data_IF_459318572231
#
_entry.id   IF_459318572231
#
_cell.length_a   1.000
_cell.length_b   1.000
_cell.length_c   1.000
_cell.angle_alpha   90.00
_cell.angle_beta   90.00
_cell.angle_gamma   90.00
#
_symmetry.space_group_name_H-M   'P 1'
#
loop_
_entity.id
_entity.type
_entity.pdbx_description
1 polymer ?
#
# COMPACT_ATOMS: atom_id res chain seq x y z
N UNK A 1 -6.41 -98.28 18.86
CA UNK A 1 -7.13 -97.53 19.83
C UNK A 1 -7.29 -96.39 19.32
N UNK A 2 -9.26 -95.77 19.01
CA UNK A 2 -9.25 -94.43 18.88
C UNK A 2 -8.62 -93.33 19.56
N UNK A 3 -8.31 -92.12 19.38
CA UNK A 3 -9.09 -91.19 19.61
C UNK A 3 -8.45 -89.81 18.53
N UNK A 4 -9.70 -88.89 18.26
CA UNK A 4 -9.65 -87.64 17.67
C UNK A 4 -8.49 -86.25 17.83
N UNK A 5 -8.59 -85.87 17.23
CA UNK A 5 -8.25 -84.02 17.23
C UNK A 5 -7.13 -83.51 16.59
N UNK A 6 -6.94 -82.38 15.86
CA UNK A 6 -7.70 -81.72 15.36
C UNK A 6 -7.27 -80.81 14.52
N UNK A 7 -8.42 -80.66 13.07
CA UNK A 7 -7.73 -79.60 12.13
C UNK A 7 -7.25 -78.40 12.76
N UNK A 8 -6.50 -78.07 11.89
CA UNK A 8 -6.00 -76.62 11.70
C UNK A 8 -5.66 -76.01 9.88
N UNK A 9 -7.04 -75.50 9.76
CA UNK A 9 -7.20 -74.93 8.73
C UNK A 9 -6.36 -73.68 8.63
N UNK A 10 -5.55 -73.47 7.50
CA UNK A 10 -4.67 -72.51 7.56
C UNK A 10 -5.43 -71.97 6.12
N UNK A 11 -5.94 -70.53 6.94
CA UNK A 11 -6.89 -69.51 5.87
C UNK A 11 -5.85 -68.81 4.98
N UNK A 12 -5.68 -68.84 4.03
CA UNK A 12 -4.98 -67.93 2.76
C UNK A 12 -6.10 -67.01 2.84
N UNK A 13 -5.82 -66.00 3.39
CA UNK A 13 -6.32 -64.73 2.98
C UNK A 13 -5.96 -63.82 1.63
N UNK A 14 -6.16 -64.38 0.26
CA UNK A 14 -6.41 -63.82 -0.80
C UNK A 14 -7.11 -62.14 -0.56
N UNK A 15 -5.80 -61.27 -0.26
CA UNK A 15 -5.69 -59.74 -0.71
C UNK A 15 -6.26 -59.58 -2.02
N UNK A 16 -7.70 -59.30 -2.56
CA UNK A 16 -7.54 -58.78 -3.67
C UNK A 16 -7.84 -57.63 -3.67
N UNK A 17 -6.30 -56.74 -3.86
CA UNK A 17 -6.29 -55.56 -4.14
C UNK A 17 -7.41 -54.96 -5.27
N UNK A 18 -8.23 -54.15 -4.50
CA UNK A 18 -9.10 -53.33 -5.40
C UNK A 18 -8.35 -52.03 -5.30
N UNK A 19 -7.30 -52.07 -6.63
CA UNK A 19 -7.49 -50.82 -7.54
C UNK A 19 -8.35 -50.25 -7.66
N UNK A 20 -8.58 -49.41 -6.90
CA UNK A 20 -9.31 -48.01 -7.30
C UNK A 20 -8.55 -47.44 -8.61
N UNK A 21 -8.85 -47.79 -9.39
CA UNK A 21 -8.11 -47.02 -10.95
C UNK A 21 -9.07 -45.43 -10.64
N UNK A 22 -8.74 -44.46 -9.77
CA UNK A 22 -9.10 -42.90 -10.28
C UNK A 22 -8.70 -43.06 -11.76
N UNK A 23 -9.92 -43.12 -12.38
CA UNK A 23 -10.02 -42.25 -13.98
C UNK A 23 -9.73 -40.87 -13.49
N UNK A 24 -8.64 -40.38 -13.45
CA UNK A 24 -8.28 -38.93 -13.35
C UNK A 24 -9.36 -38.10 -14.78
N UNK A 25 -10.54 -37.88 -14.49
CA UNK A 25 -11.30 -37.38 -15.95
C UNK A 25 -11.03 -36.05 -15.65
N UNK A 26 -9.32 -35.79 -15.92
CA UNK A 26 -8.50 -34.55 -16.31
C UNK A 26 -9.36 -33.99 -17.65
N UNK A 27 -10.53 -33.18 -17.37
CA UNK A 27 -11.08 -32.22 -18.67
C UNK A 27 -10.24 -31.61 -18.66
N UNK A 28 -9.31 -31.42 -19.27
CA UNK A 28 -8.01 -30.53 -20.08
C UNK A 28 -8.91 -29.44 -19.97
N UNK A 29 -8.24 -28.32 -19.05
CA UNK A 29 -9.06 -27.03 -19.58
C UNK A 29 -8.55 -26.63 -20.75
N UNK A 30 -9.45 -26.75 -21.38
CA UNK A 30 -9.71 -25.89 -23.15
C UNK A 30 -9.11 -24.64 -23.05
N UNK A 31 -7.75 -24.50 -23.40
CA UNK A 31 -6.63 -23.19 -23.04
C UNK A 31 -8.12 -22.07 -23.85
N UNK A 32 -8.23 -21.60 -22.80
CA UNK A 32 -9.10 -20.29 -23.29
C UNK A 32 -8.18 -18.94 -24.04
N UNK A 33 -7.92 -18.82 -25.01
CA UNK A 33 -7.10 -18.15 -25.54
C UNK A 33 -7.84 -16.50 -25.01
N UNK A 34 -7.31 -15.59 -23.74
CA UNK A 34 -7.18 -14.89 -23.38
C UNK A 34 -6.28 -14.02 -24.41
N UNK A 35 -7.34 -13.55 -24.99
CA UNK A 35 -7.09 -12.51 -25.99
C UNK A 35 -6.77 -11.32 -24.69
N UNK A 36 -5.60 -10.91 -23.84
CA UNK A 36 -5.34 -10.12 -23.66
C UNK A 36 -4.76 -9.10 -24.33
N UNK A 37 -5.81 -8.15 -24.81
CA UNK A 37 -5.55 -6.79 -25.61
C UNK A 37 -4.78 -5.98 -24.73
N UNK A 38 -3.42 -5.71 -24.80
CA UNK A 38 -2.72 -5.21 -23.80
C UNK A 38 -2.86 -3.98 -23.89
N UNK A 39 -4.34 -3.15 -24.08
CA UNK A 39 -4.54 -1.99 -23.82
C UNK A 39 -4.48 -1.49 -22.45
N UNK A 40 -3.41 -0.91 -21.90
CA UNK A 40 -3.13 -0.34 -20.65
C UNK A 40 -3.67 1.11 -20.75
N UNK A 41 -4.39 1.90 -22.13
CA UNK A 41 -4.83 3.16 -21.88
C UNK A 41 -4.87 3.69 -20.70
N UNK A 42 -6.74 2.90 -20.01
CA UNK A 42 -7.36 3.28 -19.62
C UNK A 42 -6.25 3.80 -17.89
N UNK A 43 -5.39 2.88 -17.33
CA UNK A 43 -4.92 2.18 -16.48
C UNK A 43 -3.72 3.30 -16.68
N UNK A 44 -3.20 3.57 -17.40
CA UNK A 44 -2.26 5.21 -17.53
C UNK A 44 -2.58 6.04 -17.33
N UNK A 45 -3.69 6.70 -17.87
CA UNK A 45 -4.54 8.29 -17.72
C UNK A 45 -5.02 8.05 -16.15
N UNK A 46 -5.26 7.07 -15.54
CA UNK A 46 -6.45 6.95 -14.26
C UNK A 46 -5.19 6.57 -12.80
N UNK A 47 -3.87 6.50 -13.38
CA UNK A 47 -3.11 6.54 -12.55
C UNK A 47 -1.83 7.38 -12.92
N UNK A 48 -1.90 8.29 -13.34
CA UNK A 48 -1.01 9.42 -13.72
C UNK A 48 0.13 8.55 -14.45
N UNK A 49 -0.03 7.97 -15.29
CA UNK A 49 0.84 6.89 -16.54
C UNK A 49 2.03 5.91 -15.23
N UNK A 50 1.09 5.76 -14.04
CA UNK A 50 1.74 5.06 -12.81
C UNK A 50 1.79 3.61 -13.69
N UNK A 51 0.46 2.92 -13.21
CA UNK A 51 0.15 1.68 -13.61
C UNK A 51 -0.52 1.67 -15.03
N UNK A 52 0.41 0.11 -15.51
CA UNK A 52 0.13 -0.46 -16.94
C UNK A 52 -0.45 -1.85 -16.34
N UNK A 53 -1.52 -1.63 -16.85
CA UNK A 53 -2.64 -3.01 -16.73
C UNK A 53 -4.18 -3.36 -17.52
N UNK A 54 -3.90 -4.38 -18.13
CA UNK A 54 -5.19 -4.09 -19.19
C UNK A 54 -6.49 -3.52 -18.56
N UNK A 55 -7.38 -2.67 -19.19
CA UNK A 55 -8.77 -1.88 -19.48
C UNK A 55 -9.40 -3.01 -18.93
N UNK A 56 -9.50 -4.50 -19.03
CA UNK A 56 -10.58 -5.57 -18.33
C UNK A 56 -10.32 -5.42 -16.94
N UNK A 57 -8.74 -5.47 -16.43
CA UNK A 57 -8.87 -5.80 -15.11
C UNK A 57 -8.25 -4.40 -14.07
N UNK A 58 -8.43 -2.95 -14.97
CA UNK A 58 -8.37 -1.91 -14.95
C UNK A 58 -9.84 -1.74 -14.09
N UNK A 59 -11.21 -2.11 -14.86
CA UNK A 59 -12.42 -1.88 -14.70
C UNK A 59 -12.51 -2.49 -13.48
N UNK A 60 -12.67 -3.75 -13.63
CA UNK A 60 -13.36 -4.56 -11.91
C UNK A 60 -12.05 -3.99 -10.79
N UNK A 61 -10.89 -3.42 -10.68
CA UNK A 61 -10.43 -2.58 -9.93
C UNK A 61 -10.95 -1.50 -9.51
N UNK A 62 -11.52 -0.61 -10.12
CA UNK A 62 -12.60 0.23 -10.15
C UNK A 62 -13.78 -0.32 -8.94
N UNK A 63 -14.31 -0.67 -10.02
CA UNK A 63 -15.70 -1.62 -9.21
C UNK A 63 -15.67 -2.39 -7.67
N UNK A 64 -14.22 -2.95 -7.56
CA UNK A 64 -14.05 -3.38 -6.09
C UNK A 64 -14.21 -2.21 -5.09
N UNK A 65 -12.97 -1.22 -6.32
CA UNK A 65 -13.03 0.16 -5.19
C UNK A 65 -13.75 1.21 -4.78
N UNK A 66 -15.00 1.15 -5.38
CA UNK A 66 -16.05 1.86 -5.17
C UNK A 66 -16.99 0.65 -4.02
N UNK A 67 -16.74 -0.37 -3.94
CA UNK A 67 -17.32 -1.22 -3.23
C UNK A 67 -17.06 -1.41 -1.66
N UNK A 68 -15.71 -1.17 -1.70
CA UNK A 68 -14.53 -1.23 -0.33
C UNK A 68 -14.69 0.02 -0.02
N UNK A 69 -14.54 1.41 -0.97
CA UNK A 69 -14.88 2.25 -0.15
C UNK A 69 -16.35 2.86 0.40
N UNK A 70 -17.07 2.77 -0.35
CA UNK A 70 -18.55 2.41 0.16
C UNK A 70 -18.37 1.99 1.79
N UNK A 71 -17.74 0.74 1.78
CA UNK A 71 -17.55 0.39 3.30
C UNK A 71 -16.81 1.02 3.96
N UNK A 72 -16.03 1.56 3.41
CA UNK A 72 -15.28 2.47 4.80
C UNK A 72 -15.94 4.00 4.90
N UNK A 73 -17.04 4.01 4.13
CA UNK A 73 -17.70 5.29 4.58
C UNK A 73 -18.64 5.14 6.12
N UNK A 74 -19.10 3.68 5.65
CA UNK A 74 -19.52 3.39 7.05
C UNK A 74 -18.87 2.96 8.77
N UNK A 75 -19.30 4.48 9.36
CA UNK A 75 -18.35 4.87 10.55
C UNK A 75 -18.73 3.79 11.35
N UNK A 76 -18.00 3.06 11.72
CA UNK A 76 -18.19 1.52 13.35
C UNK A 76 -17.55 2.53 14.27
N UNK A 77 -18.41 1.88 15.60
CA UNK A 77 -18.16 2.29 16.78
C UNK A 77 -17.39 0.93 17.32
N UNK A 78 -16.30 0.31 17.23
CA UNK A 78 -15.40 -0.16 18.08
C UNK A 78 -14.18 -0.05 19.36
N UNK A 79 -14.22 -0.97 19.72
CA UNK A 79 -12.82 -0.53 20.77
C UNK A 79 -11.42 -0.67 20.37
N UNK A 80 -11.70 -1.62 19.18
CA UNK A 80 -10.64 -1.84 18.60
C UNK A 80 -10.56 -0.94 17.21
N UNK A 81 -10.39 0.18 16.63
CA UNK A 81 -10.80 1.34 16.23
C UNK A 81 -10.79 0.51 14.36
N UNK A 82 -9.86 0.11 14.23
CA UNK A 82 -8.95 -0.22 12.96
C UNK A 82 -9.12 -1.23 12.63
N UNK A 83 -9.53 -2.37 13.46
CA UNK A 83 -10.03 -3.87 13.07
C UNK A 83 -11.41 -3.55 12.23
N UNK A 84 -12.09 -2.19 12.38
CA UNK A 84 -13.63 -2.26 12.16
C UNK A 84 -13.62 -0.85 10.86
N UNK A 85 -12.82 -0.10 10.30
CA UNK A 85 -13.03 0.96 9.69
C UNK A 85 -11.71 1.02 8.93
N UNK A 86 -11.92 1.64 8.01
CA UNK A 86 -10.41 2.38 7.02
C UNK A 86 -10.21 1.31 6.28
N UNK A 87 -10.35 -0.26 5.44
CA UNK A 87 -9.55 -1.16 5.23
C UNK A 87 -9.06 -0.80 3.67
N UNK A 88 -8.16 -1.35 3.30
CA UNK A 88 -7.89 -1.06 2.25
C UNK A 88 -9.36 -1.26 0.96
N UNK A 89 -8.76 -0.69 0.23
CA UNK A 89 -9.83 -0.23 -1.11
C UNK A 89 -9.12 0.14 -2.40
N UNK A 90 -7.82 -0.38 -2.68
CA UNK A 90 -7.15 -0.52 -3.67
C UNK A 90 -5.91 -1.17 -3.32
N UNK A 91 -6.09 -2.52 -4.83
CA UNK A 91 -4.56 -3.21 -4.85
C UNK A 91 -3.66 -2.97 -5.54
N UNK A 92 -2.41 -2.85 -5.24
CA UNK A 92 -0.95 -2.54 -5.95
C UNK A 92 -0.69 -4.07 -6.07
N UNK A 93 -1.11 -4.79 -7.35
CA UNK A 93 -0.40 -5.66 -7.76
C UNK A 93 1.15 -6.59 -7.14
N UNK A 94 2.07 -5.13 -7.15
CA UNK A 94 3.32 -5.60 -7.14
C UNK A 94 3.85 -5.12 -5.25
N UNK A 95 3.00 -4.87 -4.63
CA UNK A 95 3.11 -3.91 -3.37
C UNK A 95 3.79 -4.71 -2.65
N UNK A 96 5.16 -4.12 -2.24
CA UNK A 96 6.12 -4.89 -1.44
C UNK A 96 6.75 -4.10 0.18
N UNK A 97 6.96 -4.92 1.12
CA UNK A 97 7.48 -4.24 1.73
C UNK A 97 9.23 -4.00 2.12
N UNK A 98 9.54 -2.87 2.19
CA UNK A 98 10.64 -2.38 2.02
C UNK A 98 11.43 -1.72 3.30
N UNK A 99 12.37 -2.27 4.01
CA UNK A 99 12.96 -1.93 5.27
C UNK A 99 12.39 -3.42 6.36
N UNK A 100 12.92 -3.34 7.73
CA UNK A 100 13.17 -4.47 8.67
C UNK A 100 11.86 -4.73 8.78
N UNK A 101 11.31 -6.05 8.61
CA UNK A 101 10.22 -6.85 9.32
C UNK A 101 9.51 -6.30 10.65
N UNK A 102 8.70 -5.64 10.77
CA UNK A 102 7.91 -5.56 12.15
C UNK A 102 7.94 -4.36 12.25
N UNK A 103 8.38 -3.41 12.94
CA UNK A 103 8.58 -1.49 12.91
C UNK A 103 9.45 -1.26 12.11
N UNK A 104 9.20 0.16 11.75
CA UNK A 104 10.46 0.37 10.61
C UNK A 104 10.28 0.17 9.61
N UNK A 105 9.91 -0.48 8.81
CA UNK A 105 9.74 -1.14 7.31
C UNK A 105 8.20 -0.46 6.75
N UNK A 106 8.13 0.37 5.64
CA UNK A 106 6.43 0.57 5.15
C UNK A 106 6.96 -0.20 3.65
N UNK A 107 4.97 -0.49 3.22
CA UNK A 107 4.82 -0.91 2.02
C UNK A 107 4.75 0.28 0.99
N UNK A 108 5.35 -0.29 -0.25
CA UNK A 108 5.53 0.69 -1.33
C UNK A 108 4.78 0.03 -2.31
N UNK A 109 3.83 0.79 -2.92
CA UNK A 109 3.07 0.15 -4.01
C UNK A 109 3.84 -0.10 -5.11
N UNK A 110 4.22 -0.47 -6.23
CA UNK A 110 4.80 -1.53 -7.74
C UNK A 110 6.20 -0.53 -7.53
N UNK A 111 6.63 -0.75 -6.47
CA UNK A 111 8.46 -0.48 -6.87
C UNK A 111 9.37 -0.92 -7.40
N UNK A 112 8.68 -1.55 -8.22
CA UNK A 112 9.29 -1.49 -9.22
C UNK A 112 9.79 -1.02 -11.01
N UNK A 113 8.21 0.00 -10.64
CA UNK A 113 7.93 0.71 -11.49
C UNK A 113 8.57 2.07 -11.05
N UNK A 114 9.02 2.49 -9.83
CA UNK A 114 10.14 3.09 -9.61
C UNK A 114 11.31 3.41 -10.28
N UNK A 115 11.51 2.29 -9.63
CA UNK A 115 13.37 1.80 -9.92
C UNK A 115 13.08 1.66 -11.64
N UNK A 116 12.16 1.52 -12.56
CA UNK A 116 12.57 2.11 -13.99
C UNK A 116 12.39 3.52 -14.51
N UNK A 117 12.12 4.11 -13.60
CA UNK A 117 12.17 5.49 -13.89
C UNK A 117 13.34 6.08 -13.46
N UNK A 118 14.67 7.42 -13.95
CA UNK A 118 15.47 7.86 -13.32
C UNK A 118 15.31 9.07 -12.10
N UNK A 119 14.28 9.56 -12.38
CA UNK A 119 14.27 10.56 -11.81
C UNK A 119 13.44 10.81 -10.33
N UNK A 120 13.39 9.33 -9.74
CA UNK A 120 12.86 9.35 -8.34
C UNK A 120 13.41 10.58 -6.95
N UNK A 121 11.81 10.94 -6.43
CA UNK A 121 11.98 11.82 -5.21
C UNK A 121 11.73 11.11 -4.30
N UNK A 122 12.34 10.75 -2.71
CA UNK A 122 11.73 10.19 -2.21
C UNK A 122 11.80 11.38 -0.67
N UNK A 123 10.55 11.45 0.20
CA UNK A 123 10.93 12.46 1.14
C UNK A 123 10.33 11.37 2.45
N UNK A 124 11.43 11.32 3.13
CA UNK A 124 11.21 10.83 4.56
C UNK A 124 11.09 11.37 6.07
N UNK A 125 9.51 11.81 6.44
CA UNK A 125 9.85 12.53 7.72
C UNK A 125 9.50 12.15 9.09
N UNK A 126 10.02 12.17 10.50
CA UNK A 126 10.32 11.67 11.00
C UNK A 126 11.21 10.38 11.18
N UNK A 127 12.52 10.47 10.97
CA UNK A 127 13.30 9.32 11.47
C UNK A 127 13.76 9.04 12.26
N UNK A 128 14.12 10.15 13.56
CA UNK A 128 13.93 9.86 14.68
C UNK A 128 15.45 9.16 14.70
N UNK A 129 16.35 9.41 13.83
CA UNK A 129 17.84 8.49 13.97
C UNK A 129 17.89 7.27 13.63
N UNK A 130 16.53 6.61 12.98
CA UNK A 130 16.69 5.50 12.60
C UNK A 130 16.29 5.92 10.87
N UNK A 131 17.43 5.35 10.19
CA UNK A 131 17.22 5.54 8.69
C UNK A 131 17.18 4.09 8.29
N UNK A 132 16.84 2.97 8.58
CA UNK A 132 16.65 1.79 8.10
C UNK A 132 15.63 1.91 6.66
N UNK A 133 14.94 2.47 6.85
CA UNK A 133 13.38 2.23 5.56
C UNK A 133 14.36 3.09 4.33
N UNK A 134 15.01 4.22 4.59
CA UNK A 134 16.03 5.00 3.68
C UNK A 134 17.59 4.18 3.22
N UNK A 135 17.67 3.11 4.22
CA UNK A 135 19.08 2.65 3.55
C UNK A 135 18.44 1.64 3.09
N UNK A 136 17.07 1.01 2.74
CA UNK A 136 16.64 -0.14 2.07
C UNK A 136 16.59 0.31 0.52
N UNK A 137 15.48 1.19 0.67
CA UNK A 137 14.86 2.04 -0.71
C UNK A 137 16.26 2.48 -1.02
N UNK A 138 17.25 2.78 -0.75
CA UNK A 138 18.79 2.84 -1.73
C UNK A 138 19.31 1.81 -2.03
N UNK A 139 18.77 0.71 -1.42
CA UNK A 139 19.58 -0.48 -1.74
C UNK A 139 18.82 -1.25 -2.99
N UNK A 140 17.53 -0.84 -2.87
CA UNK A 140 16.34 -1.09 -4.30
C UNK A 140 16.45 -0.65 -5.22
N UNK A 141 16.54 0.97 -5.49
CA UNK A 141 16.48 1.66 -6.19
C UNK A 141 17.37 2.91 -5.77
N UNK A 142 18.86 2.64 -6.12
CA UNK A 142 20.18 2.99 -5.91
C UNK A 142 20.28 4.79 -5.86
N UNK A 143 19.09 5.17 -7.36
CA UNK A 143 19.23 6.18 -8.24
C UNK A 143 18.45 7.39 -7.88
N UNK A 144 17.18 6.86 -6.56
CA UNK A 144 16.31 7.55 -6.15
C UNK A 144 16.90 8.38 -5.18
N UNK A 145 16.73 9.72 -5.19
CA UNK A 145 17.09 10.93 -4.52
C UNK A 145 16.09 10.86 -3.41
N UNK A 146 16.81 10.76 -2.02
CA UNK A 146 16.07 10.86 -0.86
C UNK A 146 16.45 11.95 0.20
N UNK A 147 15.33 12.71 0.24
CA UNK A 147 15.31 13.88 1.55
C UNK A 147 15.10 13.09 2.95
N UNK A 148 15.38 13.32 4.04
CA UNK A 148 15.05 12.91 5.23
C UNK A 148 14.69 14.26 6.36
N UNK A 149 13.93 14.02 6.70
CA UNK A 149 13.35 15.42 7.60
C UNK A 149 12.85 14.85 9.43
N UNK A 150 13.86 15.91 9.72
CA UNK A 150 13.48 15.39 11.62
C UNK A 150 13.69 17.28 12.13
N UNK A 151 13.01 16.84 13.09
CA UNK A 151 12.84 18.50 14.21
C UNK A 151 14.72 18.03 15.27
N UNK A 152 15.05 16.95 15.17
CA UNK A 152 16.02 17.09 15.66
C UNK A 152 17.29 16.63 14.61
N UNK A 153 18.48 16.92 15.07
CA UNK A 153 19.53 16.79 14.09
C UNK A 153 20.24 15.28 14.13
N UNK A 154 20.51 14.66 12.93
CA UNK A 154 21.10 13.53 12.52
C UNK A 154 21.52 13.65 11.47
N UNK A 155 22.67 12.39 11.44
CA UNK A 155 24.01 11.91 10.54
C UNK A 155 22.98 11.40 9.41
N UNK A 156 22.47 11.09 8.44
CA UNK A 156 22.22 9.99 7.58
C UNK A 156 23.19 9.53 6.96
N UNK A 157 23.19 8.26 6.79
CA UNK A 157 24.55 7.26 6.18
C UNK A 157 24.87 7.91 5.08
N UNK A 158 26.20 7.87 4.69
CA UNK A 158 27.31 8.49 3.53
C UNK A 158 26.42 7.74 2.23
N UNK A 159 26.20 8.14 0.99
CA UNK A 159 25.37 7.96 0.00
C UNK A 159 24.05 7.56 -0.05
N UNK A 160 23.03 7.52 1.14
CA UNK A 160 21.57 7.52 1.56
C UNK A 160 20.58 8.65 1.00
N UNK A 161 21.05 9.42 1.83
CA UNK A 161 20.08 10.44 1.87
C UNK A 161 20.63 11.48 2.04
N UNK A 162 19.65 13.10 1.87
CA UNK A 162 20.05 14.13 2.71
C UNK A 162 19.32 14.68 3.61
N UNK A 163 20.12 14.68 4.36
CA UNK A 163 19.34 14.80 5.85
C UNK A 163 18.93 16.77 5.98
N UNK A 164 17.74 16.71 6.65
CA UNK A 164 17.25 18.49 6.87
C UNK A 164 16.10 18.27 8.48
N UNK A 165 16.93 19.57 9.35
CA UNK A 165 16.63 19.36 10.57
C UNK A 165 15.71 20.56 10.41
N UNK A 166 14.33 20.22 9.88
CA UNK A 166 13.01 20.67 9.36
C UNK A 166 12.05 19.75 10.09
N UNK A 167 10.91 20.43 10.56
CA UNK A 167 9.63 20.00 11.33
C UNK A 167 8.77 20.26 9.90
N UNK A 168 7.95 19.21 9.75
CA UNK A 168 6.95 19.70 8.89
C UNK A 168 5.64 20.62 9.27
N UNK A 169 5.12 21.68 9.16
CA UNK A 169 3.80 22.29 9.64
C UNK A 169 3.31 23.37 9.24
N UNK A 170 2.66 24.64 9.01
CA UNK A 170 2.75 25.90 8.57
C UNK A 170 3.70 26.98 8.47
N UNK A 171 4.69 26.52 8.98
CA UNK A 171 6.05 27.94 9.12
C UNK A 171 5.75 28.69 10.05
N UNK A 172 5.30 28.49 11.01
CA UNK A 172 4.44 29.51 12.07
C UNK A 172 4.77 29.03 13.36
N UNK A 173 5.28 27.75 13.67
CA UNK A 173 5.62 27.39 14.98
C UNK A 173 7.54 27.05 14.80
N UNK A 174 7.39 27.14 16.32
CA UNK A 174 9.06 26.96 16.90
C UNK A 174 9.28 25.65 15.92
N UNK A 175 10.88 25.28 15.99
CA UNK A 175 11.68 24.64 15.78
C UNK A 175 11.91 23.89 14.17
N UNK A 176 12.31 25.50 13.81
CA UNK A 176 12.43 25.26 12.13
C UNK A 176 11.08 24.65 11.67
N UNK A 177 10.12 24.94 11.78
CA UNK A 177 8.97 24.75 11.39
C UNK A 177 8.63 25.14 9.62
N UNK A 178 8.79 24.36 8.96
CA UNK A 178 8.43 25.13 7.43
C UNK A 178 7.34 23.95 7.00
N UNK A 179 6.13 24.55 6.01
CA UNK A 179 5.35 24.64 5.27
C UNK A 179 6.00 23.39 3.64
N UNK A 180 4.96 22.48 3.46
CA UNK A 180 5.17 21.86 2.28
C UNK A 180 5.76 22.54 0.92
N UNK A 181 5.01 23.88 0.77
CA UNK A 181 5.25 24.63 -0.38
C UNK A 181 6.65 25.13 -0.02
N UNK A 182 7.25 25.74 0.79
CA UNK A 182 8.59 26.31 1.43
C UNK A 182 9.76 25.25 1.16
N UNK A 183 9.35 24.01 1.50
CA UNK A 183 10.23 22.85 1.63
C UNK A 183 10.48 22.75 -0.37
N UNK A 184 9.40 22.34 -0.70
CA UNK A 184 9.84 22.55 -2.22
C UNK A 184 10.76 23.44 -2.83
N UNK A 185 10.45 24.58 -2.55
CA UNK A 185 10.88 25.58 -3.20
C UNK A 185 12.50 25.80 -2.57
N UNK A 186 12.60 25.96 -1.82
CA UNK A 186 13.96 26.18 -1.39
C UNK A 186 14.55 24.51 -1.72
N UNK A 187 14.90 23.42 -2.02
CA UNK A 187 14.80 22.07 -2.37
C UNK A 187 14.97 22.53 -3.84
N UNK A 188 14.02 23.26 -4.46
CA UNK A 188 14.40 23.23 -5.88
C UNK A 188 13.22 22.32 -6.66
N UNK A 189 11.95 21.33 -5.76
CA UNK A 189 11.07 20.78 -6.16
C UNK A 189 9.51 20.79 -6.47
N UNK A 190 9.82 22.27 -6.78
CA UNK A 190 8.01 22.89 -6.75
C UNK A 190 8.15 22.02 -8.54
N UNK A 191 8.70 22.03 -9.39
CA UNK A 191 8.10 20.91 -10.87
C UNK A 191 8.73 19.65 -10.79
N UNK A 192 8.64 19.08 -9.58
CA UNK A 192 9.24 17.07 -9.36
C UNK A 192 7.70 16.69 -8.66
N UNK A 193 7.46 15.81 -9.43
CA UNK A 193 7.11 14.56 -8.45
C UNK A 193 7.47 14.24 -7.37
N UNK A 194 7.22 13.99 -6.48
CA UNK A 194 7.00 13.40 -5.14
C UNK A 194 6.66 12.13 -5.27
N UNK A 195 7.77 11.15 -5.44
CA UNK A 195 6.90 9.64 -5.51
C UNK A 195 6.34 8.88 -4.26
N UNK A 196 7.20 9.17 -3.33
CA UNK A 196 7.05 8.56 -1.87
C UNK A 196 7.56 9.31 -0.60
N UNK A 197 6.07 9.86 0.08
CA UNK A 197 6.06 10.23 1.66
C UNK A 197 6.20 9.29 2.36
N UNK A 198 7.43 8.86 3.07
CA UNK A 198 7.14 8.21 4.55
C UNK A 198 6.84 9.36 5.57
N UNK A 199 5.80 9.07 6.65
CA UNK A 199 5.61 10.52 7.47
C UNK A 199 5.16 9.09 8.45
N UNK A 200 6.05 9.94 9.96
CA UNK A 200 5.70 9.53 10.97
C UNK A 200 6.59 10.68 12.23
N UNK A 201 5.57 10.98 12.36
CA UNK A 201 5.91 12.39 13.24
C UNK A 201 5.22 12.65 14.50
N UNK A 202 4.87 11.92 14.98
CA UNK A 202 4.59 11.40 16.52
C UNK A 202 3.31 12.26 16.80
N UNK A 203 2.23 12.17 16.09
CA UNK A 203 0.72 12.63 16.13
C UNK A 203 0.81 14.14 15.30
N UNK A 204 2.16 14.33 14.70
CA UNK A 204 2.03 15.82 14.35
C UNK A 204 1.07 15.34 12.02
N UNK A 205 0.77 14.15 12.10
CA UNK A 205 0.59 14.46 10.72
C UNK A 205 -0.85 14.80 10.77
N UNK A 206 -1.78 14.64 11.80
CA UNK A 206 -3.56 15.45 11.22
C UNK A 206 -3.23 16.73 11.21
N UNK A 207 -2.21 17.71 11.82
CA UNK A 207 -2.42 19.25 11.52
C UNK A 207 -1.75 18.93 10.21
N UNK A 208 -0.65 18.36 9.80
CA UNK A 208 0.28 18.49 8.54
C UNK A 208 -0.64 18.20 7.15
N UNK A 209 -1.46 16.39 7.10
CA UNK A 209 -1.96 16.99 6.00
C UNK A 209 -3.44 17.85 5.89
N UNK A 210 -3.74 18.67 6.75
CA UNK A 210 -4.67 19.27 6.46
C UNK A 210 -3.55 20.74 5.80
N UNK A 211 -2.75 21.47 5.80
CA UNK A 211 -1.58 21.90 4.92
C UNK A 211 -1.04 21.64 3.79
N UNK A 212 -1.01 20.21 3.72
CA UNK A 212 -0.55 19.44 2.67
C UNK A 212 -1.07 19.17 1.65
N UNK A 213 -2.49 19.39 1.59
CA UNK A 213 -3.88 19.06 1.00
C UNK A 213 -4.20 20.25 0.84
N UNK A 214 -3.93 21.49 0.72
CA UNK A 214 -4.08 22.89 0.71
C UNK A 214 -3.04 23.56 -0.83
N UNK A 215 -1.85 22.59 -0.77
CA UNK A 215 -0.95 22.94 -1.96
C UNK A 215 -1.56 22.46 -3.27
N UNK A 216 -1.23 22.54 -4.52
CA UNK A 216 -0.85 22.36 -5.56
C UNK A 216 -1.46 20.68 -5.42
N UNK A 217 -2.30 20.61 -6.47
CA UNK A 217 -2.69 18.73 -6.50
C UNK A 217 -1.15 18.33 -7.48
N UNK A 218 -0.28 19.20 -8.34
CA UNK A 218 0.83 18.28 -8.85
C UNK A 218 2.14 18.37 -7.74
N UNK A 219 1.83 19.05 -6.71
CA UNK A 219 2.60 18.65 -5.54
C UNK A 219 2.58 17.89 -4.48
N UNK A 220 1.29 17.13 -4.65
CA UNK A 220 1.39 16.19 -3.89
C UNK A 220 1.58 14.59 -4.20
N UNK A 221 2.48 13.97 -3.17
CA UNK A 221 2.73 12.57 -3.23
C UNK A 221 2.07 11.63 -3.43
N UNK A 222 3.01 10.97 -4.53
CA UNK A 222 2.13 9.79 -5.36
C UNK A 222 1.43 8.76 -4.48
N UNK A 223 2.82 8.81 -3.78
CA UNK A 223 2.53 7.67 -2.24
C UNK A 223 2.82 8.01 -1.02
N UNK A 224 1.66 8.01 0.06
CA UNK A 224 1.90 8.28 1.30
C UNK A 224 1.90 7.39 2.12
N UNK A 225 3.30 6.85 2.70
CA UNK A 225 3.02 5.58 3.55
C UNK A 225 3.30 6.60 5.27
N UNK A 226 2.17 6.30 5.77
CA UNK A 226 1.86 6.77 7.35
C UNK A 226 1.66 5.39 8.46
N UNK A 227 2.28 6.09 9.01
CA UNK A 227 1.83 5.52 10.80
C UNK A 227 1.00 6.53 11.28
N UNK A 228 -0.43 5.58 11.55
CA UNK A 228 -1.34 6.85 12.21
C UNK A 228 -1.36 6.36 13.83
N UNK A 229 -1.03 7.57 14.57
CA UNK A 229 -0.86 7.69 15.66
C UNK A 229 -2.21 7.63 16.34
N UNK A 230 -2.57 7.10 17.71
CA UNK A 230 -3.75 7.06 18.43
C UNK A 230 -4.00 8.52 18.55
N UNK A 231 -5.98 8.40 18.48
CA UNK A 231 -6.35 9.90 18.30
C UNK A 231 -7.86 9.25 18.31
N UNK A 232 -8.79 10.83 18.84
CA UNK A 232 -10.18 10.51 19.01
C UNK A 232 -10.44 10.08 17.52
N UNK A 233 -11.50 8.83 17.53
CA UNK A 233 -12.07 8.53 16.21
C UNK A 233 -12.81 9.70 14.87
N UNK A 234 -13.55 10.46 15.51
CA UNK A 234 -13.99 11.13 14.81
C UNK A 234 -12.52 12.15 14.46
N UNK A 235 -11.27 12.24 14.76
CA UNK A 235 -9.92 12.97 14.55
C UNK A 235 -9.74 11.67 13.13
N UNK A 236 -10.00 10.52 13.28
CA UNK A 236 -9.16 9.11 12.57
C UNK A 236 -9.88 9.44 11.57
N UNK A 237 -11.27 9.68 11.46
CA UNK A 237 -12.69 9.51 10.42
C UNK A 237 -11.94 11.02 9.97
N UNK A 238 -11.76 11.91 10.35
CA UNK A 238 -11.60 13.40 9.09
C UNK A 238 -10.21 13.46 8.74
N UNK A 239 -9.16 12.60 9.10
CA UNK A 239 -8.23 12.40 8.34
C UNK A 239 -8.25 11.65 7.07
N UNK A 240 -8.82 10.48 7.24
CA UNK A 240 -9.14 9.59 6.30
C UNK A 240 -10.14 10.17 4.74
N UNK A 241 -10.86 10.91 5.48
CA UNK A 241 -11.89 11.50 4.63
C UNK A 241 -10.97 12.68 3.80
N UNK A 242 -10.16 13.71 4.91
CA UNK A 242 -9.28 14.43 3.82
C UNK A 242 -8.36 13.81 2.58
N UNK A 243 -7.50 12.63 2.81
CA UNK A 243 -6.93 12.06 1.93
C UNK A 243 -7.66 11.41 0.97
N UNK A 244 -9.47 10.64 1.33
CA UNK A 244 -9.73 10.23 0.46
C UNK A 244 -10.32 11.39 -0.65
N UNK A 245 -10.99 12.69 -0.22
CA UNK A 245 -11.23 14.08 -0.71
C UNK A 245 -10.02 14.07 -1.92
N UNK A 246 -8.75 13.77 -1.53
CA UNK A 246 -7.55 14.68 -2.26
C UNK A 246 -7.63 13.10 -3.63
N UNK A 247 -8.01 12.17 -3.55
CA UNK A 247 -8.04 11.09 -4.84
C UNK A 247 -6.95 10.55 -3.77
N UNK A 248 -6.54 10.08 -2.36
CA UNK A 248 -6.26 9.10 -2.25
C UNK A 248 -6.78 7.69 -2.04
N UNK A 249 -6.12 6.35 -2.42
CA UNK A 249 -6.83 4.90 -2.05
C UNK A 249 -6.24 4.60 -1.06
N UNK A 250 -6.37 3.67 -0.26
CA UNK A 250 -5.39 2.42 1.03
C UNK A 250 -5.05 1.77 -0.30
N UNK A 251 -3.91 1.32 -0.56
CA UNK A 251 -3.68 -0.03 -0.95
C UNK A 251 -2.75 -1.19 0.50
N UNK A 252 -2.70 -0.57 1.38
CA UNK A 252 -2.24 -1.40 2.60
C UNK A 252 -2.21 -0.60 4.20
N UNK A 253 -2.50 -1.70 4.77
CA UNK A 253 -2.73 -1.45 6.15
C UNK A 253 -2.49 -2.78 7.23
N UNK A 254 -1.50 -2.38 8.28
CA UNK A 254 -0.76 -3.17 9.11
C UNK A 254 -1.07 -2.75 10.49
N UNK A 255 -1.25 -3.26 11.57
CA UNK A 255 -0.67 -3.18 12.83
C UNK A 255 0.84 -2.87 13.43
N UNK A 256 0.86 -1.81 14.16
CA UNK A 256 2.39 -2.02 14.79
C UNK A 256 1.94 -2.51 16.12
N UNK A 257 2.41 -3.69 16.03
CA UNK A 257 1.96 -3.99 17.28
C UNK A 257 2.95 -3.90 18.86
N UNK A 258 3.77 -3.45 18.32
CA UNK A 258 5.15 -3.34 19.22
C UNK A 258 4.86 -1.74 19.97
N UNK A 259 4.33 -0.76 18.83
CA UNK A 259 4.03 0.45 19.51
C UNK A 259 2.73 0.36 20.40
N UNK A 260 1.64 -0.37 19.93
CA UNK A 260 0.63 -1.00 20.97
C UNK A 260 -0.89 -0.96 19.75
N UNK A 261 -1.57 -1.49 20.75
CA UNK A 261 -2.67 -1.92 19.83
C UNK A 261 -3.30 -0.64 18.85
N UNK A 262 -3.36 0.76 19.39
CA UNK A 262 -3.84 1.56 18.53
C UNK A 262 -3.19 2.16 17.22
N UNK A 263 -2.05 1.76 16.97
CA UNK A 263 -0.83 1.96 15.92
C UNK A 263 -1.13 1.45 14.69
N UNK A 264 -1.49 2.14 13.91
CA UNK A 264 -1.44 1.54 12.73
C UNK A 264 -0.69 2.28 11.35
N UNK A 265 -0.20 1.34 10.74
CA UNK A 265 0.78 1.51 9.44
C UNK A 265 -0.45 1.56 8.47
N UNK A 266 -0.50 2.81 7.45
CA UNK A 266 -1.08 2.92 6.18
C UNK A 266 -0.56 3.07 5.03
N UNK A 267 -0.83 2.41 4.00
CA UNK A 267 -0.08 3.14 2.87
C UNK A 267 -1.13 3.63 1.69
N UNK A 268 -1.45 4.50 1.12
CA UNK A 268 -1.85 5.47 0.20
C UNK A 268 -1.32 5.80 -1.34
N UNK A 269 -2.50 5.13 -2.25
CA UNK A 269 -1.96 5.59 -3.71
C UNK A 269 -2.70 6.62 -4.27
N UNK A 270 -2.23 7.88 -4.36
CA UNK A 270 -2.91 9.02 -4.94
C UNK A 270 -3.18 8.65 -6.83
N UNK A 271 -4.35 8.69 -6.78
CA UNK A 271 -5.05 8.04 -8.27
C UNK A 271 -5.54 9.66 -8.86
N UNK A 272 -5.46 9.70 -10.24
CA UNK A 272 -6.04 10.53 -11.40
C UNK A 272 -7.37 11.05 -10.58
N UNK A 273 -8.07 12.06 -11.15
CA UNK A 273 -9.83 12.29 -10.60
C UNK A 273 -10.71 11.28 -11.69
N UNK A 274 -10.05 10.96 -12.84
CA UNK A 274 -10.15 10.30 -13.67
C UNK A 274 -10.75 9.14 -13.16
N UNK A 275 -10.26 8.19 -12.60
CA UNK A 275 -10.16 7.09 -11.74
C UNK A 275 -11.56 7.18 -11.49
N UNK A 276 -11.81 7.90 -10.31
CA UNK A 276 -13.39 7.99 -9.74
C UNK A 276 -14.83 8.56 -10.76
N UNK A 277 -14.49 8.64 -12.26
CA UNK A 277 -15.75 9.28 -12.76
C UNK A 277 -16.46 7.77 -12.65
N UNK A 278 -17.46 7.74 -13.08
CA UNK A 278 -17.99 6.34 -12.78
C UNK A 278 -18.19 6.05 -14.59
N UNK A 279 -17.84 4.15 -14.51
CA UNK A 279 -17.71 3.57 -15.71
C UNK A 279 -19.09 4.02 -16.83
N UNK A 280 -18.29 4.34 -17.78
CA UNK A 280 -19.70 4.44 -18.91
C UNK A 280 -20.64 3.35 -18.95
N UNK A 281 -21.57 3.84 -18.42
CA UNK A 281 -22.86 2.84 -18.71
C UNK A 281 -22.94 2.51 -20.21
N UNK A 282 -22.51 1.04 -20.17
CA UNK A 282 -22.78 0.51 -21.70
C UNK A 282 -24.05 1.13 -22.31
N UNK A 283 -24.35 2.05 -22.61
CA UNK A 283 -25.75 1.93 -23.36
C UNK A 283 -26.52 0.90 -24.27
N UNK A 284 -27.35 0.35 -23.84
CA UNK A 284 -28.05 -0.14 -24.83
C UNK A 284 -27.80 -1.21 -25.03
N UNK A 285 -27.42 -2.45 -24.96
CA UNK A 285 -27.98 -3.87 -25.47
C UNK A 285 -28.89 -3.87 -25.72
N UNK A 286 -29.73 -2.67 -26.78
CA UNK A 286 -31.19 -3.22 -27.29
C UNK A 286 -31.35 -4.65 -27.76
#
# INVERSE_FOLDING_TARGET
>A
MELRSTVVIITISLFAGFSILFLWNGQLCSPIPLLVNNDCRLSLIESDNFICESDAVWNERKTVYETQDKENMKKRNSNIFFLSNWEPNFHCSHARRIGQMGDGGKWVCDPHRLKARSDCLIYSAGSNGDFGFEVHMKKVMPHCEIHTFDQRRYTCPQNVCIFHQITFGNGTHPNNSKSWTTILEELGHTQRKIDVLKIDIEGGEYSFFSFLMQSSTKSLPQQILVEVHPNKPNNIHAFFELLRKHHYAIFNKEPNLIAGSQFFEYAFFKLNSEFFKALPTNATKK
#
